data_IF_675224755352
#
_entry.id   IF_675224755352
#
_cell.length_a   1.000
_cell.length_b   1.000
_cell.length_c   1.000
_cell.angle_alpha   90.00
_cell.angle_beta   90.00
_cell.angle_gamma   90.00
#
_symmetry.space_group_name_H-M   'P 1'
#
loop_
_entity.id
_entity.type
_entity.pdbx_description
1 polymer ?
#
# COMPACT_ATOMS: atom_id res chain seq x y z
N UNK A 1 -6.45 -3.60 -64.38
CA UNK A 1 -5.92 -2.66 -63.20
C UNK A 1 -7.43 -2.49 -62.55
N UNK A 2 -7.48 -3.49 -61.38
CA UNK A 2 -8.20 -2.90 -60.21
C UNK A 2 -7.72 -2.80 -59.02
N UNK A 3 -7.11 -2.22 -58.17
CA UNK A 3 -6.49 -2.38 -57.05
C UNK A 3 -7.96 -2.68 -56.38
N UNK A 4 -8.08 -3.41 -55.11
CA UNK A 4 -8.98 -3.54 -53.68
C UNK A 4 -8.30 -4.33 -52.33
N UNK A 5 -7.94 -2.64 -51.78
CA UNK A 5 -7.78 -2.84 -51.06
C UNK A 5 -7.32 -3.38 -49.81
N UNK A 6 -5.92 -3.37 -48.89
CA UNK A 6 -5.67 -3.21 -48.10
C UNK A 6 -6.67 -3.79 -46.56
N UNK A 7 -6.91 -4.83 -46.12
CA UNK A 7 -7.93 -4.87 -44.86
C UNK A 7 -7.04 -5.93 -44.26
N UNK A 8 -5.59 -5.22 -43.22
CA UNK A 8 -4.46 -5.68 -42.55
C UNK A 8 -5.84 -5.52 -41.25
N UNK A 9 -6.31 -6.98 -40.82
CA UNK A 9 -7.28 -6.85 -39.86
C UNK A 9 -5.81 -6.40 -38.77
N UNK A 10 -6.29 -4.97 -37.79
CA UNK A 10 -5.20 -4.66 -36.86
C UNK A 10 -5.64 -6.21 -35.91
N UNK A 11 -4.53 -6.49 -35.98
CA UNK A 11 -4.31 -7.93 -34.92
C UNK A 11 -4.07 -7.10 -33.73
N UNK A 12 -5.43 -6.80 -32.78
CA UNK A 12 -5.04 -6.62 -31.54
C UNK A 12 -3.87 -6.92 -30.83
N UNK A 13 -2.69 -6.09 -30.61
CA UNK A 13 -1.25 -6.37 -30.23
C UNK A 13 -2.49 -6.82 -28.75
N UNK A 14 -2.08 -7.57 -28.40
CA UNK A 14 -2.49 -8.51 -27.21
C UNK A 14 -0.94 -8.36 -26.30
N UNK A 15 -0.51 -6.65 -25.79
CA UNK A 15 0.25 -6.61 -25.32
C UNK A 15 0.01 -6.94 -24.04
N UNK A 16 0.94 -8.18 -23.34
CA UNK A 16 0.57 -8.06 -21.89
C UNK A 16 1.65 -6.98 -21.59
N UNK A 17 0.82 -5.94 -21.26
CA UNK A 17 0.83 -5.04 -19.64
C UNK A 17 2.24 -5.65 -18.94
N UNK A 18 3.47 -5.06 -19.03
CA UNK A 18 4.53 -5.84 -18.35
C UNK A 18 4.22 -5.42 -16.99
N UNK A 19 4.47 -6.40 -15.88
CA UNK A 19 4.19 -6.44 -14.39
C UNK A 19 4.60 -5.05 -14.03
N UNK A 20 6.27 -4.53 -14.77
CA UNK A 20 6.95 -3.46 -13.81
C UNK A 20 5.70 -2.56 -13.77
N UNK A 21 4.92 -2.10 -15.48
CA UNK A 21 4.17 -1.07 -16.12
C UNK A 21 2.92 -0.69 -14.88
N UNK A 22 2.33 -2.00 -14.87
CA UNK A 22 1.22 -2.54 -13.93
C UNK A 22 1.16 -1.86 -12.87
N UNK A 23 2.68 -2.44 -12.01
CA UNK A 23 2.95 -1.65 -10.99
C UNK A 23 3.05 -0.15 -10.51
N UNK A 24 3.61 -0.28 -11.67
CA UNK A 24 4.21 1.54 -11.74
C UNK A 24 2.78 2.58 -12.20
N UNK A 25 1.75 1.82 -12.76
CA UNK A 25 0.12 2.39 -13.04
C UNK A 25 -0.88 2.40 -11.61
N UNK A 26 -0.32 1.73 -10.84
CA UNK A 26 -0.81 1.06 -9.75
C UNK A 26 -0.42 2.31 -8.35
N UNK A 27 1.01 2.13 -8.70
CA UNK A 27 1.89 3.23 -7.71
C UNK A 27 1.36 4.97 -8.29
N UNK A 28 1.50 5.09 -9.35
CA UNK A 28 0.75 6.23 -9.69
C UNK A 28 -0.55 6.59 -9.27
N UNK A 29 -1.54 5.25 -9.30
CA UNK A 29 -3.41 5.55 -8.84
C UNK A 29 -3.21 5.85 -7.39
N UNK A 30 -2.21 5.06 -6.48
CA UNK A 30 -1.94 5.32 -4.89
C UNK A 30 -1.49 6.90 -4.41
N UNK A 31 -0.36 7.41 -5.26
CA UNK A 31 -0.23 8.87 -4.96
C UNK A 31 -0.88 9.60 -5.37
N UNK A 32 -2.10 9.64 -6.14
CA UNK A 32 -3.51 10.61 -6.72
C UNK A 32 -3.70 10.57 -5.40
N UNK A 33 -4.55 9.08 -4.90
CA UNK A 33 -5.55 9.55 -3.30
C UNK A 33 -4.48 9.75 -2.67
N UNK A 34 -3.15 9.93 -2.25
CA UNK A 34 -2.56 10.25 -1.47
C UNK A 34 -2.84 12.15 -1.19
N UNK A 35 -2.41 12.20 -2.51
CA UNK A 35 -2.42 13.84 -2.90
C UNK A 35 -3.63 14.11 -2.47
N UNK A 36 -4.78 13.48 -3.23
CA UNK A 36 -6.69 14.32 -2.88
C UNK A 36 -6.41 14.08 -1.37
N UNK A 37 -6.29 12.53 -0.77
CA UNK A 37 -6.38 13.12 1.00
C UNK A 37 -5.23 13.95 1.35
N UNK A 38 -4.35 14.77 0.91
CA UNK A 38 -3.72 15.91 1.37
C UNK A 38 -4.49 17.35 1.41
N UNK A 39 -5.34 17.36 0.47
CA UNK A 39 -5.90 18.14 -0.02
C UNK A 39 -7.00 18.17 1.23
N UNK A 40 -7.71 17.17 1.04
CA UNK A 40 -9.23 17.37 1.82
C UNK A 40 -8.82 16.95 3.25
N UNK A 41 -7.77 16.67 3.88
CA UNK A 41 -7.41 16.87 5.38
C UNK A 41 -6.73 18.31 5.81
N UNK A 42 -6.01 18.90 4.58
CA UNK A 42 -5.28 20.28 5.11
C UNK A 42 -3.60 19.50 5.59
N UNK A 43 -3.85 18.09 5.26
CA UNK A 43 -2.68 17.96 6.19
C UNK A 43 -1.26 18.11 5.45
N UNK A 44 -0.37 18.20 6.04
CA UNK A 44 1.07 18.40 5.19
C UNK A 44 1.37 17.64 4.42
N UNK A 45 2.01 17.16 3.20
CA UNK A 45 2.56 15.69 2.31
C UNK A 45 3.71 15.64 3.07
N UNK A 46 4.61 16.17 3.35
CA UNK A 46 6.20 15.83 3.89
C UNK A 46 5.95 17.04 5.32
N UNK A 47 7.26 16.54 6.12
CA UNK A 47 7.45 16.75 7.39
C UNK A 47 7.05 15.70 8.57
N UNK A 48 7.11 16.35 9.95
CA UNK A 48 6.77 15.63 10.52
C UNK A 48 4.95 15.75 10.93
N UNK A 49 4.59 14.76 10.94
CA UNK A 49 2.92 14.38 10.84
C UNK A 49 2.55 15.06 9.89
N UNK A 50 3.28 14.24 9.04
CA UNK A 50 2.95 14.36 7.13
C UNK A 50 2.81 13.31 6.77
N UNK A 51 1.65 13.52 5.60
CA UNK A 51 1.05 11.72 5.03
C UNK A 51 2.22 10.86 4.03
N UNK A 52 3.61 11.12 4.17
CA UNK A 52 4.72 10.63 3.59
C UNK A 52 5.27 9.82 4.68
N UNK A 53 5.36 11.01 6.21
CA UNK A 53 5.78 9.93 7.40
C UNK A 53 4.61 9.17 7.51
N UNK A 54 3.57 9.06 7.61
CA UNK A 54 2.61 7.85 7.92
C UNK A 54 2.53 6.94 7.12
N UNK A 55 2.51 7.54 5.64
CA UNK A 55 2.75 5.98 4.71
C UNK A 55 4.09 5.24 5.30
N UNK A 56 5.24 5.73 5.35
CA UNK A 56 6.30 5.25 6.26
C UNK A 56 6.18 4.60 7.58
N UNK A 57 5.58 5.27 8.24
CA UNK A 57 5.23 4.63 9.63
C UNK A 57 4.70 3.28 9.69
N UNK A 58 3.19 3.36 8.82
CA UNK A 58 2.10 2.55 9.01
C UNK A 58 3.03 0.65 8.37
N UNK A 59 3.37 0.76 7.70
CA UNK A 59 3.95 -0.77 7.27
C UNK A 59 4.73 -1.47 8.77
N UNK A 60 5.86 -0.37 8.81
CA UNK A 60 6.65 -0.76 10.20
C UNK A 60 6.00 -1.16 11.50
N UNK A 61 5.11 -0.06 11.73
CA UNK A 61 3.89 -0.62 12.83
C UNK A 61 3.69 -1.70 13.36
N UNK A 62 2.94 -2.08 12.05
CA UNK A 62 2.23 -3.77 11.69
C UNK A 62 3.13 -4.40 11.97
N UNK A 63 4.34 -4.54 10.99
CA UNK A 63 5.22 -5.65 11.25
C UNK A 63 5.59 -5.57 12.63
N UNK A 64 5.95 -4.87 13.09
CA UNK A 64 6.39 -4.39 15.10
C UNK A 64 5.09 -5.26 15.69
N UNK A 65 4.15 -5.05 15.88
CA UNK A 65 2.57 -5.31 16.09
C UNK A 65 2.59 -6.92 16.30
N UNK A 66 2.83 -7.41 14.62
CA UNK A 66 3.14 -8.70 14.89
C UNK A 66 3.97 -9.70 15.87
N UNK A 67 5.58 -8.84 15.65
CA UNK A 67 6.62 -9.37 16.02
C UNK A 67 6.16 -9.79 17.87
N UNK A 68 5.39 -8.25 18.26
CA UNK A 68 5.31 -8.47 19.40
C UNK A 68 4.02 -9.36 19.99
N UNK A 69 3.13 -9.61 18.94
CA UNK A 69 2.21 -10.89 19.36
C UNK A 69 2.91 -12.15 18.87
N UNK A 70 3.56 -12.47 18.41
CA UNK A 70 4.43 -13.93 17.86
C UNK A 70 5.31 -14.13 19.14
N UNK A 71 5.98 -13.02 19.62
CA UNK A 71 7.51 -13.21 20.74
C UNK A 71 6.57 -13.16 22.18
N UNK A 72 5.33 -12.72 22.55
CA UNK A 72 4.26 -12.94 23.47
C UNK A 72 3.69 -14.08 23.23
N UNK A 73 3.16 -14.35 22.47
CA UNK A 73 2.13 -15.59 22.52
C UNK A 73 0.80 -15.40 22.59
N UNK A 74 0.64 -14.08 22.66
CA UNK A 74 -1.11 -13.13 22.62
C UNK A 74 -1.36 -11.80 22.27
N UNK A 75 -2.52 -11.67 21.76
CA UNK A 75 -2.79 -10.48 21.39
C UNK A 75 -2.88 -9.42 22.05
N UNK A 76 -3.07 -8.50 21.65
CA UNK A 76 -3.48 -6.78 22.42
C UNK A 76 -4.77 -7.31 23.61
N UNK A 77 -5.01 -6.97 24.26
CA UNK A 77 -6.02 -6.63 25.53
C UNK A 77 -6.42 -8.55 25.35
N UNK A 78 -5.27 -9.78 25.12
CA UNK A 78 -6.19 -10.98 25.47
C UNK A 78 -6.14 -11.13 27.26
N UNK A 79 -6.78 -11.73 27.21
CA UNK A 79 -6.71 -12.54 28.96
C UNK A 79 -5.60 -13.18 29.05
N UNK A 80 -4.89 -13.75 28.03
CA UNK A 80 -3.84 -14.84 27.85
C UNK A 80 -2.72 -13.91 28.45
N UNK A 81 -3.15 -12.71 28.61
CA UNK A 81 -1.94 -11.83 28.78
C UNK A 81 -1.68 -11.67 30.40
N UNK A 82 -2.72 -12.23 30.81
CA UNK A 82 -3.17 -11.53 32.07
C UNK A 82 -2.17 -12.36 33.71
N UNK A 83 -1.02 -11.74 34.61
CA UNK A 83 -0.49 -12.26 35.25
C UNK A 83 0.58 -12.95 34.26
N UNK A 84 1.25 -13.02 33.60
CA UNK A 84 2.23 -13.84 32.91
C UNK A 84 3.56 -13.48 32.61
N UNK A 85 3.79 -11.99 33.82
CA UNK A 85 4.91 -11.48 33.85
C UNK A 85 5.45 -10.79 33.18
N UNK A 86 5.30 -11.04 31.79
CA UNK A 86 5.52 -9.97 30.45
C UNK A 86 4.52 -9.56 29.93
N UNK A 87 4.12 -8.24 30.03
CA UNK A 87 2.74 -7.41 29.79
C UNK A 87 3.83 -6.67 28.68
N UNK A 88 2.19 -6.58 27.95
CA UNK A 88 2.43 -4.88 27.09
C UNK A 88 2.00 -3.72 27.57
N UNK A 89 2.96 -3.23 27.76
CA UNK A 89 3.01 -1.51 28.58
C UNK A 89 2.83 -0.81 27.30
N UNK A 90 2.88 -0.86 25.98
CA UNK A 90 2.78 0.57 25.36
C UNK A 90 1.10 0.57 25.14
N UNK A 91 0.94 1.88 24.64
CA UNK A 91 -0.63 2.49 24.32
C UNK A 91 -1.14 1.52 22.94
#
# INVERSE_FOLDING_TARGET
MTELLISEASSQATGSVPAGQLLAEQVNALVEQLMDSADATGAPLAGEGGLLQQLSKAPLERALETEVTEHLGYEKNDPAGRGSGNSRNGT
#
